data_IF_131882358489
#
_entry.id   IF_131882358489
#
_cell.length_a   1.000
_cell.length_b   1.000
_cell.length_c   1.000
_cell.angle_alpha   90.00
_cell.angle_beta   90.00
_cell.angle_gamma   90.00
#
_symmetry.space_group_name_H-M   'P 1'
#
loop_
_entity.id
_entity.type
_entity.pdbx_description
1 polymer ?
#
# COMPACT_ATOMS: atom_id res chain seq x y z
N UNK A 1 5.72 1.48 9.64
CA UNK A 1 5.97 2.25 8.53
C UNK A 1 6.57 2.02 7.61
N UNK A 2 5.77 2.12 5.59
CA UNK A 2 6.53 1.70 5.00
C UNK A 2 7.15 2.56 3.83
N UNK A 3 8.24 2.24 2.94
CA UNK A 3 8.23 3.24 1.90
C UNK A 3 8.43 2.94 0.55
N UNK A 4 8.74 4.02 -0.45
CA UNK A 4 8.43 3.19 -1.36
C UNK A 4 10.10 2.56 -1.83
N UNK A 5 10.00 1.57 -2.61
CA UNK A 5 8.77 0.81 -3.24
C UNK A 5 8.05 -0.38 -2.16
N UNK A 6 6.94 -0.42 -2.28
CA UNK A 6 6.13 -1.59 -1.72
C UNK A 6 5.79 -2.40 -2.77
N UNK A 7 5.39 -3.66 -2.28
CA UNK A 7 5.02 -4.67 -2.80
C UNK A 7 3.89 -5.43 -2.41
N UNK A 8 2.57 -5.83 -2.94
CA UNK A 8 1.30 -6.17 -2.78
C UNK A 8 1.64 -7.55 -2.89
N UNK A 9 1.46 -8.85 -2.50
CA UNK A 9 1.44 -10.12 -2.10
C UNK A 9 0.52 -10.60 -3.61
N UNK A 10 0.69 -11.72 -4.22
CA UNK A 10 0.24 -12.56 -5.30
C UNK A 10 -0.05 -14.14 -5.21
N UNK A 11 -1.60 -14.48 -5.58
CA UNK A 11 -1.58 -15.46 -5.40
C UNK A 11 -0.63 -16.66 -6.43
N UNK A 12 0.30 -17.22 -5.40
CA UNK A 12 0.82 -18.24 -6.43
C UNK A 12 0.41 -19.83 -6.72
N UNK A 13 -1.01 -19.60 -6.93
CA UNK A 13 -1.94 -20.51 -6.95
C UNK A 13 -1.54 -21.18 -8.52
N UNK A 14 -0.87 -22.70 -8.86
CA UNK A 14 -0.82 -23.43 -9.96
C UNK A 14 -1.15 -24.55 -10.39
N UNK A 15 -2.54 -25.12 -9.77
CA UNK A 15 -3.40 -26.02 -9.79
C UNK A 15 -3.99 -26.23 -10.78
N UNK A 16 -5.02 -27.55 -10.92
CA UNK A 16 -5.02 -27.58 -12.50
C UNK A 16 -6.57 -27.27 -12.23
N UNK A 17 -7.14 -26.80 -11.50
CA UNK A 17 -8.47 -26.24 -11.14
C UNK A 17 -8.89 -24.83 -11.82
N UNK A 18 -9.75 -25.02 -13.08
CA UNK A 18 -10.09 -23.86 -13.66
C UNK A 18 -9.72 -22.38 -12.94
N UNK A 19 -11.37 -22.52 -11.99
CA UNK A 19 -12.20 -21.41 -11.28
C UNK A 19 -10.81 -20.83 -10.09
N UNK A 20 -10.40 -21.72 -9.64
CA UNK A 20 -9.25 -21.56 -8.47
C UNK A 20 -8.48 -20.56 -9.61
N UNK A 21 -7.89 -21.17 -10.97
CA UNK A 21 -6.66 -20.21 -11.75
C UNK A 21 -7.43 -18.94 -11.99
N UNK A 22 -8.57 -18.76 -12.36
CA UNK A 22 -9.66 -17.62 -12.80
C UNK A 22 -9.08 -16.74 -11.70
N UNK A 23 -10.17 -17.36 -10.48
CA UNK A 23 -9.48 -16.19 -8.99
C UNK A 23 -8.49 -15.89 -9.03
N UNK A 24 -7.00 -16.84 -8.92
CA UNK A 24 -5.76 -16.38 -9.02
C UNK A 24 -5.26 -15.27 -9.81
N UNK A 25 -5.59 -15.14 -11.13
CA UNK A 25 -5.90 -14.22 -12.15
C UNK A 25 -6.02 -13.21 -11.57
N UNK A 26 -7.48 -13.14 -11.09
CA UNK A 26 -8.11 -11.82 -10.93
C UNK A 26 -7.37 -11.19 -9.83
N UNK A 27 -7.01 -11.92 -9.03
CA UNK A 27 -6.15 -11.01 -7.83
C UNK A 27 -5.25 -10.83 -7.42
N UNK A 28 -4.61 -11.47 -8.96
CA UNK A 28 -3.12 -10.93 -8.91
C UNK A 28 -3.33 -9.83 -10.32
N UNK A 29 -4.14 -9.71 -10.52
CA UNK A 29 -4.18 -8.64 -11.62
C UNK A 29 -4.92 -7.30 -10.87
N UNK A 30 -5.52 -7.21 -9.83
CA UNK A 30 -6.33 -6.19 -8.82
C UNK A 30 -4.96 -5.80 -8.11
N UNK A 31 -4.23 -6.97 -7.06
CA UNK A 31 -2.76 -6.70 -6.56
C UNK A 31 -1.64 -5.86 -7.85
N UNK A 32 -1.60 -5.87 -8.89
CA UNK A 32 -0.73 -5.24 -9.71
C UNK A 32 -1.51 -3.50 -9.93
N UNK A 33 -2.71 -3.22 -9.71
CA UNK A 33 -3.28 -1.99 -9.94
C UNK A 33 -2.72 -1.49 -9.03
N UNK A 34 -3.20 -2.25 -7.85
CA UNK A 34 -2.79 -1.78 -6.20
C UNK A 34 -1.51 -1.12 -6.78
N UNK A 35 -0.84 -2.08 -6.45
CA UNK A 35 0.78 -1.92 -6.34
C UNK A 35 1.32 -0.72 -6.89
N UNK A 36 0.91 -0.70 -8.31
CA UNK A 36 1.44 0.14 -9.31
C UNK A 36 0.82 1.63 -8.68
N UNK A 37 -0.71 1.60 -8.09
CA UNK A 37 -1.25 2.93 -7.83
C UNK A 37 -0.95 3.36 -6.77
N UNK A 38 -0.50 2.79 -5.74
CA UNK A 38 0.36 3.03 -4.44
C UNK A 38 1.07 3.51 -4.78
N UNK A 39 2.53 2.88 -5.42
CA UNK A 39 3.78 3.32 -5.90
C UNK A 39 4.25 4.68 -5.92
N UNK A 40 3.15 4.75 -7.19
CA UNK A 40 3.07 6.20 -8.12
C UNK A 40 2.44 7.39 -6.98
N UNK A 41 1.87 7.27 -5.52
CA UNK A 41 1.16 7.70 -5.05
C UNK A 41 2.53 7.90 -3.97
N UNK A 42 3.16 6.81 -3.85
CA UNK A 42 4.85 7.16 -2.85
C UNK A 42 5.81 7.71 -3.51
N UNK A 43 5.48 7.75 -4.61
CA UNK A 43 6.66 8.13 -5.39
C UNK A 43 6.65 9.85 -5.31
N UNK A 44 5.26 10.72 -4.85
CA UNK A 44 4.71 11.90 -5.49
C UNK A 44 4.73 12.52 -3.98
N UNK A 45 4.84 11.46 -3.11
CA UNK A 45 4.91 11.89 -1.68
C UNK A 45 5.74 13.21 -1.30
N UNK A 46 5.30 14.63 -0.79
CA UNK A 46 5.89 15.22 -0.10
C UNK A 46 5.78 15.55 1.24
N UNK A 47 5.17 15.28 2.19
CA UNK A 47 4.80 15.12 3.39
C UNK A 47 6.37 14.52 3.64
N UNK A 48 6.86 14.57 4.87
CA UNK A 48 7.89 13.34 5.32
C UNK A 48 7.75 12.09 5.71
N UNK A 49 6.35 12.05 6.43
CA UNK A 49 5.32 11.26 6.87
C UNK A 49 4.18 11.26 6.61
N UNK A 50 3.51 10.77 6.08
CA UNK A 50 1.76 10.36 5.70
C UNK A 50 1.36 8.90 5.40
N UNK A 51 -0.18 9.20 6.18
CA UNK A 51 -0.62 7.68 6.24
C UNK A 51 -1.38 7.64 5.00
N UNK A 52 -1.42 6.81 4.35
CA UNK A 52 -2.65 6.20 3.28
C UNK A 52 -4.18 5.46 3.77
N UNK A 53 -4.71 5.89 3.51
CA UNK A 53 -5.93 4.76 4.44
C UNK A 53 -6.20 3.91 2.93
N UNK A 54 -6.88 2.96 2.79
CA UNK A 54 -7.42 2.35 2.16
C UNK A 54 -8.64 2.72 1.24
N UNK A 55 -9.17 3.33 2.31
CA UNK A 55 -10.62 3.93 1.30
C UNK A 55 -9.68 5.30 0.04
N UNK A 56 -8.59 5.62 0.15
CA UNK A 56 -7.71 6.67 -0.46
C UNK A 56 -7.71 5.39 -1.95
N UNK A 57 -7.01 4.62 -1.59
CA UNK A 57 -6.17 3.74 -2.53
C UNK A 57 -7.44 2.95 -3.08
N UNK A 58 -8.70 2.51 -2.69
CA UNK A 58 -9.36 1.89 -3.06
C UNK A 58 -10.08 3.69 -4.74
N UNK A 59 -10.12 4.60 -4.54
CA UNK A 59 -10.47 5.61 -5.02
C UNK A 59 -9.05 5.79 -6.41
N UNK A 60 -8.18 5.52 -6.04
CA UNK A 60 -7.17 5.56 -6.69
C UNK A 60 -6.51 4.42 -7.32
N UNK A 61 -7.22 3.45 -7.64
CA UNK A 61 -6.99 2.33 -7.72
C UNK A 61 -8.49 1.82 -9.04
N UNK A 62 -9.19 2.22 -8.49
CA UNK A 62 -10.41 2.27 -9.21
C UNK A 62 -11.02 0.47 -8.75
N UNK A 63 -10.68 -0.05 -7.71
CA UNK A 63 -11.08 -1.50 -6.67
C UNK A 63 -11.77 -1.19 -5.58
N UNK A 64 -12.79 -2.09 -5.38
CA UNK A 64 -13.58 -2.09 -3.94
C UNK A 64 -12.91 -1.69 -2.78
N UNK A 65 -13.42 -1.22 -2.05
CA UNK A 65 -12.58 -1.19 -0.37
C UNK A 65 -12.53 -2.58 0.06
N UNK A 66 -12.98 -3.34 -0.05
CA UNK A 66 -12.98 -4.60 0.51
C UNK A 66 -11.76 -5.68 -0.09
N UNK A 67 -11.74 -5.17 -1.54
CA UNK A 67 -10.89 -5.91 -2.27
C UNK A 67 -9.19 -5.21 -2.21
N UNK A 68 -9.03 -4.51 -1.69
CA UNK A 68 -8.11 -2.98 -1.44
C UNK A 68 -7.58 -3.49 0.11
N UNK A 69 -8.57 -3.67 0.92
CA UNK A 69 -8.13 -4.17 2.73
C UNK A 69 -8.05 -5.33 2.43
N UNK A 70 -8.53 -6.61 1.66
CA UNK A 70 -7.87 -7.88 1.46
C UNK A 70 -5.80 -7.44 0.88
N UNK A 71 -6.21 -7.02 -0.39
CA UNK A 71 -4.47 -6.69 -0.51
C UNK A 71 -3.54 -6.16 -0.11
N UNK A 72 -4.10 -5.06 0.59
CA UNK A 72 -3.31 -3.90 1.65
C UNK A 72 -2.76 -4.52 3.14
N UNK A 73 -3.45 -5.74 3.39
CA UNK A 73 -2.80 -6.81 4.40
C UNK A 73 -1.92 -7.01 4.01
N UNK A 74 -1.37 -7.34 3.24
CA UNK A 74 -0.18 -7.88 2.98
C UNK A 74 1.00 -6.76 2.89
N UNK A 75 0.25 -5.55 2.79
CA UNK A 75 1.69 -3.96 3.01
C UNK A 75 2.11 -4.04 4.54
N UNK A 76 0.91 -3.71 5.40
CA UNK A 76 1.35 -3.72 6.77
C UNK A 76 0.59 -3.86 7.85
N UNK A 77 -0.06 -5.38 7.42
CA UNK A 77 -0.88 -6.10 8.24
C UNK A 77 -2.01 -4.95 9.00
N UNK A 78 -2.27 -3.97 8.61
CA UNK A 78 -2.99 -2.94 9.17
C UNK A 78 -4.33 -3.00 8.61
N UNK A 79 -5.57 -2.93 9.21
CA UNK A 79 -6.93 -2.81 9.27
C UNK A 79 -7.69 -1.67 8.41
N UNK A 80 -6.84 -0.51 8.52
CA UNK A 80 -7.26 0.98 7.68
C UNK A 80 -6.40 1.62 6.87
N UNK A 81 -4.92 1.24 6.48
CA UNK A 81 -4.19 1.95 6.03
C UNK A 81 -3.18 1.35 5.96
N UNK A 82 -2.48 2.24 5.67
CA UNK A 82 -0.43 2.22 6.10
C UNK A 82 -0.17 3.61 6.57
N UNK A 83 0.83 4.07 7.18
CA UNK A 83 1.84 4.56 7.51
C UNK A 83 3.23 4.93 6.34
N UNK A 84 3.62 5.58 5.80
CA UNK A 84 4.80 5.74 4.46
C UNK A 84 5.67 7.11 5.04
N UNK A 85 7.16 7.09 4.79
CA UNK A 85 7.84 7.49 5.05
C UNK A 85 8.38 8.03 3.17
N UNK A 86 8.52 9.40 3.00
CA UNK A 86 9.13 10.08 1.95
C UNK A 86 10.30 9.13 1.13
N UNK A 87 10.34 9.14 -0.23
CA UNK A 87 11.06 7.98 -0.47
C UNK A 87 12.72 8.25 -0.67
N UNK A 88 12.86 9.75 -0.50
CA UNK A 88 14.04 10.35 -0.35
C UNK A 88 14.58 10.69 0.97
N UNK A 89 14.10 10.22 1.92
CA UNK A 89 14.57 10.29 3.26
C UNK A 89 14.81 9.07 3.95
N UNK A 90 15.96 9.03 4.81
CA UNK A 90 16.14 7.87 5.47
C UNK A 90 15.04 7.76 6.65
N UNK A 91 15.07 6.58 7.58
CA UNK A 91 14.00 6.32 8.94
C UNK A 91 14.49 7.63 9.63
N UNK A 92 15.77 7.31 9.99
CA UNK A 92 15.49 8.43 10.56
C UNK A 92 15.35 10.04 11.03
N UNK A 93 15.49 10.39 9.73
CA UNK A 93 14.95 11.60 9.23
C UNK A 93 13.66 11.58 9.06
N UNK A 94 12.73 10.89 8.65
CA UNK A 94 11.53 10.54 8.85
C UNK A 94 10.83 10.38 10.71
N UNK A 95 11.46 9.73 11.33
CA UNK A 95 11.06 10.02 12.75
C UNK A 95 11.74 10.82 13.22
N UNK A 96 12.44 11.88 13.15
CA UNK A 96 12.80 13.32 13.82
C UNK A 96 12.16 14.23 13.09
N UNK A 97 11.44 14.17 12.06
CA UNK A 97 10.20 14.88 11.43
C UNK A 97 8.72 14.79 11.96
N UNK A 98 8.38 13.43 12.14
CA UNK A 98 7.68 12.92 12.82
C UNK A 98 7.36 13.48 14.30
N UNK A 99 8.50 14.06 15.25
CA UNK A 99 8.47 14.12 16.65
C UNK A 99 8.39 15.94 16.54
N UNK A 100 9.24 16.67 15.38
CA UNK A 100 9.31 17.78 15.42
C UNK A 100 8.07 18.75 15.24
N UNK A 101 6.76 17.83 14.58
CA UNK A 101 5.41 18.30 14.37
C UNK A 101 4.93 18.42 15.89
N UNK A 102 4.94 17.66 17.03
CA UNK A 102 4.60 17.77 18.20
C UNK A 102 5.32 18.32 19.30
N UNK A 103 6.13 19.53 19.00
CA UNK A 103 7.06 20.81 19.85
C UNK A 103 6.45 21.76 19.62
N UNK A 104 5.39 21.97 19.43
CA UNK A 104 4.24 23.38 19.87
C UNK A 104 3.62 23.34 20.84
N UNK A 105 3.70 23.30 22.31
CA UNK A 105 3.36 23.76 23.38
C UNK A 105 4.13 24.25 24.38
#
# INVERSE_FOLDING_TARGET
MKTYPIRVARSSYRGADPKKREKAADYNRDAALLESRTNELLLKQKEPVRSYLWMELSIAAGLSYDRVAELGYSIDCGSGGFTAWRHNMTYAEAMNASKSENVDD
#
